data_IF_712785158228
#
_entry.id   IF_712785158228
#
_cell.length_a   1.000
_cell.length_b   1.000
_cell.length_c   1.000
_cell.angle_alpha   90.00
_cell.angle_beta   90.00
_cell.angle_gamma   90.00
#
_symmetry.space_group_name_H-M   'P 1'
#
loop_
_entity.id
_entity.type
_entity.pdbx_description
1 polymer ?
#
# COMPACT_ATOMS: atom_id res chain seq x y z
N UNK A 1 -3.47 -1.99 5.29
CA UNK A 1 -4.18 -1.93 3.94
C UNK A 1 -4.49 -3.38 3.41
N UNK A 2 -5.90 -3.40 2.96
CA UNK A 2 -5.97 -4.98 2.34
C UNK A 2 -6.61 -4.62 1.43
N UNK A 3 -5.96 -5.25 0.22
CA UNK A 3 -6.29 -5.07 -1.48
C UNK A 3 -6.84 -6.13 -2.30
N UNK A 4 -7.94 -6.00 -2.79
CA UNK A 4 -8.55 -7.08 -3.56
C UNK A 4 -8.50 -6.61 -5.11
N UNK A 5 -7.54 -7.56 -6.07
CA UNK A 5 -7.92 -7.12 -7.26
C UNK A 5 -8.72 -8.25 -7.57
N UNK A 6 -10.37 -7.44 -7.54
CA UNK A 6 -11.09 -8.53 -8.07
C UNK A 6 -10.98 -8.56 -9.93
N UNK A 7 -10.04 -9.53 -10.19
CA UNK A 7 -9.78 -9.35 -11.61
C UNK A 7 -9.12 -8.09 -12.26
N UNK A 8 -9.20 -7.12 -11.46
CA UNK A 8 -8.62 -5.69 -12.30
C UNK A 8 -7.16 -5.70 -11.64
N UNK A 9 -6.60 -5.06 -12.60
CA UNK A 9 -4.52 -4.43 -12.07
C UNK A 9 -4.84 -4.00 -10.65
N UNK A 10 -3.89 -3.78 -10.22
CA UNK A 10 -3.82 -2.96 -9.15
C UNK A 10 -4.12 -1.45 -9.22
N UNK A 11 -3.78 -0.43 -10.26
CA UNK A 11 -3.76 0.69 -10.61
C UNK A 11 -2.95 1.54 -9.96
N UNK A 12 -1.45 0.96 -9.64
CA UNK A 12 -0.39 1.95 -9.60
C UNK A 12 0.77 1.52 -10.02
N UNK A 13 1.47 2.42 -10.59
CA UNK A 13 2.80 2.60 -11.36
C UNK A 13 3.82 2.37 -9.86
N UNK A 14 4.44 1.51 -9.68
CA UNK A 14 5.47 1.49 -8.47
C UNK A 14 6.60 0.81 -9.22
N UNK A 15 7.77 1.83 -8.40
CA UNK A 15 9.09 2.56 -8.46
C UNK A 15 9.42 1.45 -7.40
N UNK A 16 10.82 0.48 -7.90
CA UNK A 16 11.39 -0.29 -6.82
C UNK A 16 13.13 -0.10 -7.54
N UNK A 17 13.51 -0.12 -6.41
CA UNK A 17 15.09 -0.24 -6.32
C UNK A 17 15.43 -2.13 -5.96
N UNK A 18 16.42 -2.87 -7.28
CA UNK A 18 17.27 -3.78 -6.71
C UNK A 18 17.57 -4.25 -5.23
N UNK A 19 18.14 -3.10 -4.85
CA UNK A 19 18.05 -3.21 -3.10
C UNK A 19 17.80 -2.01 -2.47
N UNK A 20 16.28 -2.28 -2.83
CA UNK A 20 15.62 -0.96 -1.81
C UNK A 20 14.57 -1.86 -0.97
N UNK A 21 14.10 -1.09 -0.16
CA UNK A 21 13.38 -1.48 1.46
C UNK A 21 12.23 -1.39 0.91
N UNK A 22 11.63 -1.80 -0.68
CA UNK A 22 10.40 -1.66 -0.47
C UNK A 22 9.85 -1.10 -1.96
N UNK A 23 8.34 -1.44 -2.56
CA UNK A 23 8.05 -0.95 -4.05
C UNK A 23 7.35 0.81 -3.00
N UNK A 24 8.00 1.57 -3.94
CA UNK A 24 7.26 2.81 -3.71
C UNK A 24 6.51 3.35 -4.65
N UNK A 25 5.28 3.94 -4.36
CA UNK A 25 4.29 4.48 -5.56
C UNK A 25 4.25 5.71 -5.53
N UNK A 26 4.58 5.96 -7.53
CA UNK A 26 5.06 6.56 -8.19
C UNK A 26 4.07 7.37 -8.40
N UNK A 27 3.10 6.61 -8.65
CA UNK A 27 1.48 7.05 -9.54
C UNK A 27 0.52 6.14 -8.62
N UNK A 28 -0.79 6.28 -8.96
CA UNK A 28 -1.94 5.99 -8.82
C UNK A 28 -2.66 6.09 -10.02
N UNK A 29 -3.10 4.98 -10.48
CA UNK A 29 -4.20 5.17 -12.21
C UNK A 29 -5.59 5.44 -11.42
N UNK A 30 -6.43 5.96 -12.36
CA UNK A 30 -7.26 6.14 -12.63
C UNK A 30 -8.84 5.26 -12.43
N UNK A 31 -7.80 3.88 -12.81
CA UNK A 31 -8.29 2.74 -12.98
C UNK A 31 -7.79 1.40 -11.72
N UNK A 32 -7.98 1.32 -10.84
CA UNK A 32 -7.34 -0.10 -9.93
C UNK A 32 -8.01 -0.50 -9.00
N UNK A 33 -7.70 -1.21 -8.57
CA UNK A 33 -8.01 -2.13 -6.81
C UNK A 33 -7.78 -1.23 -5.96
N UNK A 34 -6.88 -0.34 -5.49
CA UNK A 34 -6.02 0.85 -5.15
C UNK A 34 -7.04 1.68 -4.98
N UNK A 35 -7.75 2.45 -6.18
CA UNK A 35 -8.47 3.42 -5.93
C UNK A 35 -10.05 3.15 -5.16
N UNK A 36 -10.32 2.04 -5.76
CA UNK A 36 -11.32 1.48 -4.99
C UNK A 36 -11.23 1.02 -3.77
N UNK A 37 -10.16 0.80 -3.10
CA UNK A 37 -9.79 0.93 -1.91
C UNK A 37 -10.13 2.49 -1.21
N UNK A 38 -9.46 3.44 -1.65
CA UNK A 38 -9.34 4.33 -1.08
C UNK A 38 -10.83 4.80 -0.94
N UNK A 39 -11.49 4.68 -1.83
CA UNK A 39 -12.73 5.21 -1.90
C UNK A 39 -14.15 5.10 -0.62
N UNK A 40 -13.39 3.58 -0.25
CA UNK A 40 -13.82 2.99 1.39
C UNK A 40 -13.00 3.27 2.43
N UNK A 41 -11.41 3.58 2.20
CA UNK A 41 -10.56 3.46 3.30
C UNK A 41 -10.67 4.70 4.26
N UNK A 42 -11.06 4.50 5.54
CA UNK A 42 -10.95 5.86 6.39
C UNK A 42 -9.68 7.05 5.79
N UNK A 43 -10.11 8.09 6.34
CA UNK A 43 -9.44 9.81 6.28
C UNK A 43 -7.78 8.97 7.11
N UNK A 44 -6.47 8.78 6.34
CA UNK A 44 -5.18 8.47 6.81
C UNK A 44 -4.62 7.00 6.85
N UNK A 45 -5.88 6.07 6.23
CA UNK A 45 -5.28 5.01 5.78
C UNK A 45 -5.48 4.65 4.38
N UNK A 46 -5.49 6.03 3.30
CA UNK A 46 -5.76 6.11 2.17
C UNK A 46 -4.05 6.05 1.74
N UNK A 47 -4.07 5.05 0.81
CA UNK A 47 -3.15 5.13 -0.04
C UNK A 47 -2.21 6.12 -0.84
N UNK A 48 -1.42 6.89 -0.66
CA UNK A 48 -1.08 7.77 -1.43
C UNK A 48 0.00 8.02 -2.10
N UNK A 49 0.44 8.21 -3.58
CA UNK A 49 1.48 8.98 -4.45
C UNK A 49 2.95 8.97 -3.35
N UNK A 50 3.73 8.19 -3.33
CA UNK A 50 5.07 8.75 -2.67
C UNK A 50 4.38 7.41 -1.23
N UNK A 51 3.64 6.83 -1.14
CA UNK A 51 3.64 5.76 0.53
C UNK A 51 4.34 4.91 -0.31
N UNK A 52 5.28 3.74 0.57
CA UNK A 52 5.94 3.03 0.26
C UNK A 52 5.62 2.13 0.91
N UNK A 53 5.50 0.58 0.39
CA UNK A 53 5.47 -0.80 0.35
C UNK A 53 6.43 -1.27 0.62
N UNK A 54 6.32 -1.70 2.20
CA UNK A 54 7.45 -2.14 2.95
C UNK A 54 7.15 -4.18 3.10
N UNK A 55 5.81 -4.29 3.32
CA UNK A 55 5.28 -5.81 3.51
C UNK A 55 3.82 -6.04 3.00
N UNK A 56 3.80 -7.04 2.07
CA UNK A 56 2.46 -8.04 1.76
C UNK A 56 2.55 -9.10 2.48
N UNK A 57 0.99 -9.09 3.45
CA UNK A 57 0.35 -10.34 4.48
C UNK A 57 1.11 -10.55 5.11
N UNK A 58 1.62 -9.04 5.86
CA UNK A 58 2.78 -9.28 7.44
C UNK A 58 4.03 -9.69 6.64
N UNK A 59 4.39 -9.98 5.33
CA UNK A 59 5.57 -10.67 5.21
C UNK A 59 6.24 -9.59 4.27
N UNK A 60 7.53 -8.94 4.81
CA UNK A 60 8.37 -8.50 4.45
C UNK A 60 9.57 -8.98 4.02
N UNK A 61 9.99 -8.07 2.79
CA UNK A 61 11.15 -8.73 1.43
C UNK A 61 11.78 -8.02 0.53
N UNK A 62 12.63 -8.49 -0.28
CA UNK A 62 12.72 -8.07 -1.35
C UNK A 62 11.57 -7.41 -2.57
N UNK A 63 11.99 -6.14 -3.09
CA UNK A 63 10.28 -5.49 -4.10
C UNK A 63 10.16 -6.97 -5.09
N UNK A 64 11.15 -7.53 -5.51
CA UNK A 64 10.64 -8.28 -6.51
C UNK A 64 10.03 -9.46 -5.96
N UNK A 65 10.43 -10.01 -4.71
CA UNK A 65 9.07 -11.17 -4.13
C UNK A 65 8.10 -10.31 -3.47
N UNK A 66 7.83 -9.18 -2.94
CA UNK A 66 6.41 -8.69 -2.87
C UNK A 66 5.47 -8.39 -4.25
N UNK A 67 6.65 -7.95 -5.41
CA UNK A 67 5.88 -8.22 -6.32
C UNK A 67 5.44 -9.17 -6.89
N UNK A 68 5.99 -10.27 -7.18
CA UNK A 68 5.21 -11.78 -7.19
C UNK A 68 4.53 -12.17 -6.20
N UNK A 69 4.20 -12.35 -4.83
CA UNK A 69 2.82 -12.43 -4.27
C UNK A 69 2.14 -11.36 -4.02
N UNK A 70 2.20 -10.12 -4.31
CA UNK A 70 0.93 -9.56 -5.11
C UNK A 70 0.68 -9.96 -6.44
N UNK A 71 1.27 -10.30 -7.89
CA UNK A 71 0.41 -10.95 -8.77
C UNK A 71 -0.14 -12.18 -8.47
N UNK A 72 0.63 -12.97 -7.78
CA UNK A 72 0.39 -14.61 -7.38
C UNK A 72 -1.31 -14.43 -6.85
N UNK A 73 -1.50 -13.71 -5.54
CA UNK A 73 -2.90 -13.49 -4.89
C UNK A 73 -3.59 -12.59 -5.82
N UNK A 74 -5.14 -12.45 -5.20
CA UNK A 74 -6.33 -12.19 -5.53
C UNK A 74 -6.32 -10.95 -4.54
N UNK A 75 -6.39 -11.32 -3.55
CA UNK A 75 -6.53 -10.79 -1.91
C UNK A 75 -5.14 -10.58 -1.36
N UNK A 76 -5.24 -9.40 -1.11
CA UNK A 76 -3.63 -9.27 0.29
C UNK A 76 -3.87 -8.15 1.04
N UNK A 77 -2.91 -8.11 1.94
CA UNK A 77 -2.88 -7.03 2.84
C UNK A 77 -1.57 -6.43 2.32
N UNK A 78 -1.63 -4.87 2.48
CA UNK A 78 -0.71 -4.40 1.98
C UNK A 78 -0.19 -3.47 3.51
N UNK A 79 0.98 -3.83 3.54
CA UNK A 79 1.91 -3.09 4.80
C UNK A 79 2.36 -1.81 4.27
N UNK A 80 1.96 -0.62 4.71
CA UNK A 80 2.49 1.14 3.98
C UNK A 80 3.70 1.21 5.39
N UNK A 81 4.83 1.85 4.89
CA UNK A 81 5.55 2.80 6.21
C UNK A 81 5.37 4.34 5.65
N UNK A 82 3.84 4.52 6.36
CA UNK A 82 3.70 5.80 6.35
C UNK A 82 4.59 6.40 7.33
N UNK A 83 5.42 7.46 6.89
CA UNK A 83 6.48 8.12 7.90
C UNK A 83 5.72 9.03 8.54
N UNK A 84 5.16 9.06 10.17
CA UNK A 84 4.23 9.79 11.07
C UNK A 84 4.42 11.08 10.48
N UNK A 85 4.22 11.75 10.27
CA UNK A 85 4.16 13.24 10.48
C UNK A 85 4.31 13.33 12.04
N UNK A 86 4.69 13.80 12.51
CA UNK A 86 5.38 14.24 13.79
C UNK A 86 4.01 15.68 14.13
N UNK A 87 3.24 16.01 13.21
CA UNK A 87 2.10 17.07 13.75
C UNK A 87 0.76 16.75 13.18
N UNK A 88 0.77 14.92 12.74
CA UNK A 88 -0.23 14.26 12.92
C UNK A 88 -0.99 14.18 14.43
N UNK A 89 -1.25 15.37 14.95
CA UNK A 89 -2.11 15.09 16.30
C UNK A 89 -2.69 13.09 16.30
N UNK A 90 -2.50 12.98 17.71
CA UNK A 90 -2.90 11.86 18.36
C UNK A 90 -4.23 12.04 18.10
N UNK A 91 -5.44 11.36 17.22
CA UNK A 91 -6.38 11.93 17.22
C UNK A 91 -6.70 10.81 18.43
N UNK A 92 -7.63 11.68 19.09
CA UNK A 92 -7.87 11.26 20.70
C UNK A 92 -8.36 10.02 20.79
N UNK A 93 -8.84 9.25 19.51
CA UNK A 93 -9.59 8.22 19.82
C UNK A 93 -8.66 6.50 19.90
N UNK A 94 -7.49 6.96 19.99
CA UNK A 94 -6.83 5.36 20.97
C UNK A 94 -7.71 5.49 22.89
N UNK A 95 -8.85 5.31 22.63
CA UNK A 95 -9.59 5.13 24.13
C UNK A 95 -8.94 3.72 24.86
N UNK A 96 -8.22 4.05 26.39
CA UNK A 96 -7.97 2.68 27.14
C UNK A 96 -7.82 3.91 28.50
#
# INVERSE_FOLDING_TARGET
VRVTKSGKPIGVALRWRKQGLGLAISEIEEVGAVISYNETAPAGMEVHKTDRIVAVDGETGTPLELMEKMKSRESFELGFLCWADPDSIPDSSCVI
#
